data_IF_830464159788
#
_entry.id   IF_830464159788
#
_cell.length_a   1.000
_cell.length_b   1.000
_cell.length_c   1.000
_cell.angle_alpha   90.00
_cell.angle_beta   90.00
_cell.angle_gamma   90.00
#
_symmetry.space_group_name_H-M   'P 1'
#
loop_
_entity.id
_entity.type
_entity.pdbx_description
1 polymer ?
#
# COMPACT_ATOMS: atom_id res chain seq x y z
N UNK A 1 -4.06 -12.62 -20.61
CA UNK A 1 -2.87 -12.20 -20.44
C UNK A 1 -2.66 -12.33 -18.83
N UNK A 2 -1.93 -13.59 -18.49
CA UNK A 2 -1.27 -13.38 -16.52
C UNK A 2 -0.90 -12.57 -16.23
N UNK A 3 -1.48 -11.51 -15.20
CA UNK A 3 -0.88 -10.44 -14.62
C UNK A 3 0.25 -11.08 -13.90
N UNK A 4 1.39 -9.24 -13.80
CA UNK A 4 2.49 -9.94 -13.15
C UNK A 4 2.74 -10.30 -11.65
N UNK A 5 1.90 -9.98 -10.50
CA UNK A 5 2.35 -10.60 -9.18
C UNK A 5 1.80 -11.67 -9.12
N UNK A 6 0.74 -12.44 -10.11
CA UNK A 6 0.42 -13.75 -10.33
C UNK A 6 1.82 -14.30 -10.69
N UNK A 7 2.49 -13.93 -11.93
CA UNK A 7 4.03 -14.90 -12.49
C UNK A 7 4.91 -15.16 -11.36
N UNK A 8 4.94 -13.69 -10.70
CA UNK A 8 5.78 -13.64 -9.54
C UNK A 8 5.60 -14.77 -8.75
N UNK A 9 4.27 -14.82 -7.68
CA UNK A 9 3.82 -15.38 -6.70
C UNK A 9 4.21 -16.95 -7.53
N UNK A 10 4.31 -17.10 -8.50
CA UNK A 10 4.41 -19.18 -9.00
C UNK A 10 5.85 -19.34 -9.13
N UNK A 11 6.32 -17.96 -9.52
CA UNK A 11 8.23 -18.30 -9.50
C UNK A 11 8.34 -18.35 -8.23
N UNK A 12 8.01 -18.03 -7.06
CA UNK A 12 8.19 -17.69 -5.92
C UNK A 12 7.77 -19.18 -5.04
N UNK A 13 6.71 -19.67 -5.74
CA UNK A 13 5.84 -21.37 -4.96
C UNK A 13 5.17 -20.80 -3.89
N UNK A 14 4.54 -19.47 -4.11
CA UNK A 14 3.56 -18.83 -3.58
C UNK A 14 2.64 -19.45 -3.21
N UNK A 15 1.59 -19.92 -1.92
CA UNK A 15 0.25 -20.50 -1.82
C UNK A 15 -0.70 -19.49 -2.94
N UNK A 16 -1.75 -19.91 -3.37
CA UNK A 16 -2.77 -19.21 -4.21
C UNK A 16 -2.18 -18.04 -4.84
N UNK A 17 -1.67 -18.28 -5.85
CA UNK A 17 -1.03 -17.42 -6.82
C UNK A 17 -1.88 -16.90 -7.47
N UNK A 18 -3.24 -17.22 -7.31
CA UNK A 18 -4.54 -16.56 -8.05
C UNK A 18 -4.99 -14.99 -6.94
N UNK A 19 -4.65 -15.15 -5.97
CA UNK A 19 -5.01 -14.21 -4.92
C UNK A 19 -3.81 -13.16 -5.08
N UNK A 20 -2.63 -13.19 -5.97
CA UNK A 20 -1.71 -11.85 -5.97
C UNK A 20 -1.94 -11.09 -7.25
N UNK A 21 -3.16 -10.54 -7.01
CA UNK A 21 -3.25 -9.15 -8.28
C UNK A 21 -2.86 -7.89 -8.23
N UNK A 22 -2.86 -7.57 -9.51
CA UNK A 22 -2.60 -5.46 -9.07
C UNK A 22 -3.42 -4.83 -8.27
N UNK A 23 -3.93 -5.14 -7.84
CA UNK A 23 -4.43 -4.93 -6.57
C UNK A 23 -4.15 -4.80 -5.57
N UNK A 24 -3.77 -6.09 -5.30
CA UNK A 24 -3.03 -6.07 -3.36
C UNK A 24 -2.02 -5.58 -3.81
N UNK A 25 -0.98 -5.47 -4.72
CA UNK A 25 0.61 -4.63 -5.62
C UNK A 25 0.19 -3.35 -4.91
N UNK A 26 -0.92 -2.63 -5.44
CA UNK A 26 -1.10 -1.25 -5.17
C UNK A 26 -1.45 -1.26 -3.95
N UNK A 27 -2.06 -1.75 -3.27
CA UNK A 27 -2.47 -1.90 -1.79
C UNK A 27 -1.08 -1.84 -0.90
N UNK A 28 -0.34 -3.18 -0.91
CA UNK A 28 0.52 -3.06 -0.73
C UNK A 28 1.31 -2.06 -0.79
N UNK A 29 2.15 -1.65 -1.43
CA UNK A 29 2.89 -0.62 -2.13
C UNK A 29 2.29 0.79 -1.68
N UNK A 30 1.10 1.19 -0.95
CA UNK A 30 0.74 2.67 -0.45
C UNK A 30 0.63 2.36 0.85
N UNK A 31 0.54 1.26 1.45
CA UNK A 31 1.09 0.90 2.61
C UNK A 31 2.19 1.08 3.15
N UNK A 32 3.10 0.60 2.31
CA UNK A 32 4.43 0.78 2.50
C UNK A 32 5.25 1.88 2.71
N UNK A 33 4.76 2.75 1.40
CA UNK A 33 4.92 4.26 1.13
C UNK A 33 4.40 4.94 2.61
N UNK A 34 2.94 4.81 3.15
CA UNK A 34 2.83 5.52 4.56
C UNK A 34 3.80 5.42 6.01
N UNK A 35 4.23 4.11 5.53
CA UNK A 35 4.73 3.66 6.92
C UNK A 35 6.38 3.99 6.91
N UNK A 36 6.70 4.32 5.05
CA UNK A 36 7.77 5.53 5.23
C UNK A 36 7.83 7.07 5.11
N UNK A 37 6.64 7.37 6.10
CA UNK A 37 6.32 8.47 6.50
C UNK A 37 5.51 9.84 5.19
N UNK A 38 4.99 8.77 4.36
CA UNK A 38 4.31 9.49 2.94
C UNK A 38 3.06 10.33 3.40
N UNK A 39 3.02 11.25 3.06
CA UNK A 39 1.81 12.27 3.42
C UNK A 39 0.27 11.75 2.62
N UNK A 40 -0.61 12.33 2.67
CA UNK A 40 -1.82 12.04 2.05
C UNK A 40 -1.60 12.70 0.28
N UNK A 41 -0.41 13.50 0.11
CA UNK A 41 -0.94 13.95 -1.10
C UNK A 41 0.07 13.02 -1.82
N UNK A 42 0.94 12.67 -1.23
CA UNK A 42 2.35 11.24 -2.24
C UNK A 42 1.16 9.97 -1.98
N UNK A 43 0.39 9.81 -1.17
CA UNK A 43 0.00 8.77 -1.47
C UNK A 43 -1.16 8.82 -2.25
N UNK A 44 -2.22 9.62 -2.05
CA UNK A 44 -3.11 10.09 -3.54
C UNK A 44 -2.17 10.26 -5.20
N UNK A 45 -1.02 10.54 -5.07
CA UNK A 45 -0.58 10.80 -6.62
C UNK A 45 -0.05 9.37 -6.67
N UNK A 46 0.86 8.54 -5.79
CA UNK A 46 1.15 7.07 -6.21
C UNK A 46 0.41 6.33 -6.29
N UNK A 47 -0.93 6.43 -5.71
CA UNK A 47 -1.88 4.99 -6.16
C UNK A 47 -3.24 5.60 -7.23
N UNK A 48 -3.20 6.91 -7.31
CA UNK A 48 -3.70 7.51 -8.60
C UNK A 48 -5.02 7.62 -8.22
N UNK A 49 -4.98 8.42 -6.53
CA UNK A 49 -6.55 8.55 -5.76
C UNK A 49 -7.14 9.89 -6.18
N UNK A 50 -8.41 9.93 -6.93
CA UNK A 50 -9.19 11.43 -6.89
C UNK A 50 -9.47 11.85 -5.65
N UNK A 51 -10.13 10.92 -5.37
CA UNK A 51 -10.65 11.20 -3.56
C UNK A 51 -9.85 11.08 -2.31
N UNK A 52 -9.87 11.51 -1.50
CA UNK A 52 -8.71 10.85 -0.41
C UNK A 52 -9.13 9.98 0.43
N UNK A 53 -10.28 9.75 0.35
CA UNK A 53 -11.39 8.78 1.58
C UNK A 53 -10.61 7.13 1.22
N UNK A 54 -9.74 6.70 0.75
CA UNK A 54 -9.26 5.45 0.26
C UNK A 54 -7.86 5.64 0.63
N UNK A 55 -7.29 6.64 0.27
CA UNK A 55 -6.15 7.35 0.61
C UNK A 55 -5.24 7.70 1.98
N UNK A 56 -6.78 7.87 2.68
CA UNK A 56 -6.73 8.74 4.00
C UNK A 56 -6.04 7.55 4.87
N UNK A 57 -6.92 6.63 4.80
CA UNK A 57 -6.78 5.29 5.49
C UNK A 57 -5.39 4.95 5.53
N UNK A 58 -4.54 4.73 4.19
CA UNK A 58 -3.60 4.24 4.78
C UNK A 58 -1.98 4.97 5.52
N UNK A 59 -2.70 6.52 5.52
CA UNK A 59 -1.92 7.71 6.55
C UNK A 59 -2.24 7.21 7.51
N UNK A 60 -3.96 6.73 8.14
CA UNK A 60 -4.44 6.40 9.46
C UNK A 60 -3.80 5.66 9.74
N UNK A 61 -3.46 4.33 9.26
CA UNK A 61 -3.51 2.86 9.47
C UNK A 61 -1.52 2.71 9.72
N UNK A 62 -0.39 4.00 9.23
CA UNK A 62 0.82 3.85 9.41
C UNK A 62 1.45 3.74 10.82
N UNK A 63 1.89 2.80 11.50
CA UNK A 63 2.52 2.94 12.34
C UNK A 63 3.26 3.71 12.95
N UNK A 64 4.43 4.22 11.77
CA UNK A 64 5.51 4.92 12.25
C UNK A 64 4.87 6.57 12.08
N UNK A 65 3.32 6.86 11.41
CA UNK A 65 2.67 8.05 11.69
C UNK A 65 2.31 7.80 13.30
N UNK A 66 1.41 7.25 13.55
CA UNK A 66 1.04 6.98 14.77
C UNK A 66 2.02 7.20 16.41
N UNK A 67 3.54 6.57 16.20
CA UNK A 67 4.79 6.85 16.63
C UNK A 67 5.29 8.05 16.54
N UNK A 68 5.27 9.14 15.92
CA UNK A 68 5.62 10.30 15.40
C UNK A 68 4.72 11.19 16.02
N UNK A 69 3.34 10.97 16.22
CA UNK A 69 2.52 11.75 16.25
C UNK A 69 3.00 11.64 18.48
N UNK A 70 2.77 10.29 18.33
CA UNK A 70 2.84 9.92 20.43
C UNK A 70 4.12 10.61 20.94
N UNK A 71 5.01 10.94 20.08
CA UNK A 71 6.49 11.58 20.41
C UNK A 71 6.61 12.62 20.32
N UNK A 72 5.16 13.66 20.14
CA UNK A 72 5.10 15.10 19.95
C UNK A 72 4.22 15.41 21.25
N UNK A 73 3.73 14.52 21.77
CA UNK A 73 3.23 15.07 23.44
C UNK A 73 3.45 14.37 24.79
#
# INVERSE_FOLDING_TARGET
MEAIPKKIAKYLKLEHPERYTGHCFRRTSATLLANAGGDITLIKRHGGWKSSTVADKYVEDSIEGKKKVARMI
#
